data_IF_606303310489
#
_entry.id   IF_606303310489
#
_cell.length_a   1.000
_cell.length_b   1.000
_cell.length_c   1.000
_cell.angle_alpha   90.00
_cell.angle_beta   90.00
_cell.angle_gamma   90.00
#
_symmetry.space_group_name_H-M   'P 1'
#
loop_
_entity.id
_entity.type
_entity.pdbx_description
1 polymer ?
#
# COMPACT_ATOMS: atom_id res chain seq x y z
N UNK A 1 25.25 8.87 -2.01
CA UNK A 1 24.92 10.16 -2.79
C UNK A 1 26.41 10.82 -2.95
N UNK A 2 27.33 10.01 -3.22
CA UNK A 2 29.11 11.09 -3.39
C UNK A 2 29.65 10.75 -4.77
N UNK A 3 29.97 11.55 -5.56
CA UNK A 3 30.59 11.24 -6.81
C UNK A 3 31.46 12.61 -7.05
N UNK A 4 33.01 12.04 -7.68
CA UNK A 4 33.95 13.26 -8.22
C UNK A 4 34.20 13.96 -6.76
N UNK A 5 34.19 13.55 -5.35
CA UNK A 5 34.56 14.27 -4.13
C UNK A 5 33.67 15.20 -3.41
N UNK A 6 32.45 15.00 -4.74
CA UNK A 6 31.39 15.84 -4.27
C UNK A 6 30.19 15.25 -3.79
N UNK A 7 29.30 15.91 -2.34
CA UNK A 7 28.12 15.01 -1.55
C UNK A 7 26.87 16.27 -2.41
N UNK A 8 26.11 14.85 -2.83
CA UNK A 8 24.75 15.02 -2.93
C UNK A 8 23.26 15.29 -2.37
N UNK A 9 22.66 16.01 -2.21
CA UNK A 9 21.80 16.17 -1.07
C UNK A 9 19.92 16.00 -1.78
N UNK A 10 19.55 15.45 -0.77
CA UNK A 10 17.93 15.23 -1.30
C UNK A 10 16.84 16.16 -0.34
N UNK A 11 15.94 16.21 -0.57
CA UNK A 11 14.84 16.86 0.27
C UNK A 11 14.12 15.60 1.04
N UNK A 12 13.83 15.83 2.72
CA UNK A 12 13.03 14.85 3.72
C UNK A 12 12.26 16.10 3.71
N UNK A 13 10.26 15.29 3.83
CA UNK A 13 9.43 16.00 3.28
C UNK A 13 9.32 16.53 5.24
N UNK A 14 8.87 17.54 5.79
CA UNK A 14 8.83 17.91 7.19
C UNK A 14 7.18 17.94 7.63
N UNK A 15 6.47 18.16 6.38
CA UNK A 15 4.95 17.72 6.77
C UNK A 15 4.02 16.75 6.20
N UNK A 16 3.30 16.20 6.59
CA UNK A 16 3.13 14.77 6.29
C UNK A 16 1.37 15.06 6.47
N UNK A 17 1.14 15.20 5.47
CA UNK A 17 -0.29 15.37 5.13
C UNK A 17 -0.84 14.24 3.89
N UNK A 18 -1.98 13.19 3.83
CA UNK A 18 -2.07 12.15 2.43
C UNK A 18 -2.56 13.50 1.50
N UNK A 19 -1.84 13.26 0.26
CA UNK A 19 -1.99 13.70 -0.96
C UNK A 19 -3.25 12.98 -1.37
N UNK A 20 -4.05 13.56 -1.94
CA UNK A 20 -5.69 13.35 -2.64
C UNK A 20 -5.73 12.66 -3.45
N UNK A 21 -5.83 11.10 -3.25
CA UNK A 21 -6.29 10.36 -4.48
C UNK A 21 -6.68 10.67 -5.51
N UNK A 22 -7.94 11.15 -5.46
CA UNK A 22 -8.97 11.49 -6.21
C UNK A 22 -8.21 12.70 -7.13
N UNK A 23 -7.18 13.52 -7.77
CA UNK A 23 -6.53 14.22 -7.80
C UNK A 23 -5.36 13.60 -8.44
N UNK A 24 -4.73 12.23 -8.39
CA UNK A 24 -3.83 11.53 -9.10
C UNK A 24 -4.22 10.93 -10.25
N UNK A 25 -3.64 10.87 -11.43
CA UNK A 25 -3.78 10.28 -12.71
C UNK A 25 -3.01 9.44 -12.45
N UNK A 26 -2.76 7.78 -12.55
CA UNK A 26 -1.32 6.91 -12.35
C UNK A 26 -1.12 6.76 -13.78
N UNK A 27 -1.69 6.75 -14.81
CA UNK A 27 -1.47 6.68 -16.34
C UNK A 27 -0.41 7.05 -17.10
N UNK A 28 0.05 8.71 -16.37
CA UNK A 28 0.47 9.86 -16.85
C UNK A 28 2.29 9.66 -15.88
N UNK A 29 2.09 8.61 -14.60
CA UNK A 29 2.59 8.96 -13.89
C UNK A 29 4.08 7.69 -14.14
N UNK A 30 5.44 7.82 -13.84
CA UNK A 30 6.47 7.34 -14.13
C UNK A 30 6.68 6.38 -12.67
N UNK A 31 6.97 4.96 -12.42
CA UNK A 31 7.09 3.71 -11.57
C UNK A 31 7.84 4.82 -10.22
N UNK A 32 8.59 5.59 -10.33
CA UNK A 32 9.63 6.23 -9.66
C UNK A 32 9.06 7.12 -9.26
N UNK A 33 7.88 7.83 -9.22
CA UNK A 33 6.99 9.06 -8.86
C UNK A 33 6.13 8.01 -7.77
N UNK A 34 5.07 6.75 -8.56
CA UNK A 34 4.16 6.09 -7.60
C UNK A 34 4.86 5.44 -6.30
N UNK A 35 6.11 5.32 -6.71
CA UNK A 35 7.26 4.86 -5.66
C UNK A 35 7.48 5.96 -4.66
N UNK A 36 7.52 7.11 -5.05
CA UNK A 36 7.78 7.74 -4.10
C UNK A 36 6.92 8.49 -3.68
N UNK A 37 5.83 8.73 -3.57
CA UNK A 37 3.98 8.96 -3.13
C UNK A 37 3.99 7.66 -2.40
N UNK A 38 4.23 6.40 -3.10
CA UNK A 38 3.75 5.13 -1.96
C UNK A 38 4.48 5.56 -0.62
N UNK A 39 6.23 5.45 -0.58
CA UNK A 39 6.82 6.07 0.44
C UNK A 39 6.67 7.35 1.57
N UNK A 40 5.87 8.17 0.69
CA UNK A 40 5.68 9.47 1.47
C UNK A 40 4.27 9.11 2.21
N UNK A 41 3.17 8.42 1.83
CA UNK A 41 2.42 7.90 2.74
C UNK A 41 2.54 6.84 3.14
N UNK A 42 3.28 5.69 3.11
CA UNK A 42 3.85 5.16 4.56
C UNK A 42 4.42 5.63 5.74
N UNK A 43 5.19 6.76 5.83
CA UNK A 43 5.55 7.85 6.38
C UNK A 43 5.04 8.46 7.35
N UNK A 44 4.02 8.80 6.27
CA UNK A 44 2.74 10.07 6.98
C UNK A 44 1.99 9.25 7.58
N UNK A 45 1.03 7.56 7.31
CA UNK A 45 0.76 7.13 8.03
C UNK A 45 1.07 6.34 9.37
N UNK A 46 2.78 6.22 9.60
CA UNK A 46 3.44 6.01 10.23
C UNK A 46 3.35 6.89 11.46
N UNK A 47 3.85 8.31 10.88
CA UNK A 47 4.36 9.08 11.88
C UNK A 47 3.30 9.84 13.05
N UNK A 48 2.15 9.99 11.80
CA UNK A 48 0.86 10.92 12.53
C UNK A 48 -0.01 9.89 12.88
N UNK A 49 -0.20 8.46 11.96
CA UNK A 49 -0.89 7.77 12.98
C UNK A 49 -0.66 6.97 14.49
N UNK A 50 0.71 7.21 14.38
CA UNK A 50 1.38 6.27 15.87
C UNK A 50 0.55 7.48 16.59
N UNK A 51 0.62 8.91 16.22
CA UNK A 51 0.18 10.06 17.01
C UNK A 51 -0.98 10.15 17.26
N UNK A 52 -2.14 9.80 16.47
CA UNK A 52 -3.71 9.92 16.33
C UNK A 52 -3.78 8.78 17.34
N UNK A 53 -2.90 7.44 17.29
CA UNK A 53 -3.05 6.99 18.30
C UNK A 53 -2.89 6.83 19.92
N UNK A 54 -1.59 7.48 20.15
CA UNK A 54 -1.47 8.36 21.64
C UNK A 54 -2.60 9.03 21.58
N UNK A 55 -3.11 9.94 20.95
CA UNK A 55 -4.28 11.01 21.72
C UNK A 55 -6.04 10.27 21.90
N UNK A 56 -6.15 8.70 21.05
CA UNK A 56 -7.41 7.97 21.48
C UNK A 56 -8.60 8.79 20.03
N UNK A 57 -7.70 8.96 18.78
CA UNK A 57 -8.25 9.77 17.69
C UNK A 57 -8.50 8.92 16.78
N UNK A 58 -8.81 7.35 16.83
CA UNK A 58 -9.51 5.99 15.76
C UNK A 58 -10.08 6.59 14.99
N UNK A 59 -11.57 7.41 15.11
CA UNK A 59 -11.86 7.80 13.78
C UNK A 59 -11.08 8.47 12.94
N UNK A 60 -10.02 9.16 13.35
CA UNK A 60 -8.88 10.15 12.02
C UNK A 60 -8.27 9.00 11.73
N UNK A 61 -7.72 8.36 12.96
CA UNK A 61 -6.53 7.21 12.31
C UNK A 61 -7.04 6.95 11.21
N UNK A 62 -8.22 5.81 11.67
CA UNK A 62 -9.02 4.95 10.25
C UNK A 62 -9.55 5.75 9.11
N UNK A 63 -9.94 7.16 8.84
CA UNK A 63 -9.21 7.64 7.70
C UNK A 63 -8.39 8.11 7.45
N UNK A 64 -6.79 8.34 7.89
CA UNK A 64 -6.21 8.43 7.55
C UNK A 64 -5.51 7.33 7.21
N UNK A 65 -5.74 6.23 7.10
CA UNK A 65 -5.27 4.78 6.71
C UNK A 65 -5.64 4.84 5.30
N UNK A 66 -6.80 4.63 5.33
CA UNK A 66 -7.87 4.84 4.39
C UNK A 66 -6.84 5.66 2.86
N UNK A 67 -6.60 6.97 3.70
CA UNK A 67 -5.98 7.97 2.57
C UNK A 67 -5.13 7.67 1.98
N UNK A 68 -3.99 6.69 2.73
CA UNK A 68 -2.83 6.45 2.91
C UNK A 68 -1.91 5.36 2.34
N UNK A 69 -3.38 4.74 1.70
CA UNK A 69 -3.33 3.09 0.87
C UNK A 69 -2.19 3.59 -0.14
N UNK A 70 -2.02 2.42 -0.82
CA UNK A 70 -0.95 2.77 -1.99
C UNK A 70 -1.53 2.90 -3.37
N UNK A 71 -1.07 3.63 -4.11
CA UNK A 71 -1.63 3.61 -5.59
C UNK A 71 -0.91 3.13 -6.26
N UNK A 72 -1.89 1.92 -7.05
CA UNK A 72 -1.44 0.87 -8.15
C UNK A 72 -1.88 0.63 -9.31
N UNK A 73 -0.98 0.92 -10.27
CA UNK A 73 -1.73 1.23 -11.57
C UNK A 73 -2.63 0.64 -11.83
N UNK A 74 -3.84 1.35 -12.49
CA UNK A 74 -5.04 0.37 -12.84
C UNK A 74 -4.42 0.17 -15.12
N UNK A 75 -3.30 -1.16 -14.95
CA UNK A 75 -3.14 -1.85 -16.04
C UNK A 75 -4.86 -2.13 -16.61
N UNK A 76 -5.18 -1.39 -17.30
CA UNK A 76 -6.98 -2.46 -18.11
C UNK A 76 -5.87 -3.03 -18.32
N UNK A 77 -6.26 -5.11 -18.25
CA UNK A 77 -6.24 -5.86 -18.50
C UNK A 77 -6.56 -5.66 -19.91
N UNK A 78 -5.69 -5.72 -21.13
CA UNK A 78 -5.76 -6.33 -21.99
C UNK A 78 -6.04 -8.08 -22.06
N UNK A 79 -7.15 -8.48 -22.53
CA UNK A 79 -7.51 -9.62 -22.66
C UNK A 79 -6.55 -10.33 -23.28
N UNK A 80 -5.37 -10.78 -22.67
CA UNK A 80 -3.97 -11.64 -22.87
C UNK A 80 -4.59 -12.83 -22.07
N UNK A 81 -5.31 -14.04 -22.75
CA UNK A 81 -5.95 -15.26 -21.74
C UNK A 81 -4.77 -15.92 -22.27
N UNK A 82 -4.18 -15.72 -21.03
CA UNK A 82 -3.26 -17.07 -20.45
C UNK A 82 -3.59 -18.02 -19.47
N UNK A 83 -4.38 -19.19 -20.38
CA UNK A 83 -5.06 -20.39 -19.08
C UNK A 83 -4.08 -20.92 -18.49
N UNK A 84 -4.68 -21.36 -17.36
CA UNK A 84 -3.87 -22.51 -17.01
C UNK A 84 -3.04 -21.87 -15.53
N UNK A 85 -2.86 -22.23 -14.25
CA UNK A 85 -4.17 -23.10 -13.77
C UNK A 85 -4.40 -23.05 -11.66
N UNK A 86 -5.59 -23.15 -11.50
CA UNK A 86 -5.74 -22.44 -10.19
C UNK A 86 -5.68 -23.75 -9.17
N UNK A 87 -4.29 -23.46 -8.34
CA UNK A 87 -3.92 -24.60 -7.60
C UNK A 87 -4.59 -23.99 -6.13
N UNK A 88 -6.32 -24.86 -6.12
CA UNK A 88 -6.78 -25.08 -5.39
C UNK A 88 -6.29 -25.55 -4.00
N UNK A 89 -5.74 -25.10 -2.91
CA UNK A 89 -5.69 -25.66 -2.02
C UNK A 89 -6.51 -26.48 -0.63
N UNK A 90 -6.05 -28.39 -0.91
CA UNK A 90 -6.85 -28.78 -0.35
C UNK A 90 -6.46 -29.20 1.69
N UNK A 91 -6.52 -27.89 2.16
CA UNK A 91 -6.20 -27.98 3.41
C UNK A 91 -7.32 -28.26 4.75
N UNK A 92 -8.72 -27.85 4.22
CA UNK A 92 -10.06 -27.45 4.74
C UNK A 92 -10.91 -28.51 5.26
N UNK A 93 -10.97 -29.66 4.70
CA UNK A 93 -11.87 -30.78 4.62
C UNK A 93 -11.83 -31.76 5.59
N UNK A 94 -10.43 -31.91 5.99
CA UNK A 94 -10.42 -33.14 7.03
C UNK A 94 -10.31 -33.36 8.74
N UNK A 95 -11.41 -31.92 9.50
CA UNK A 95 -11.42 -31.92 10.26
C UNK A 95 -13.07 -31.90 10.65
N UNK A 96 -14.12 -32.53 9.94
CA UNK A 96 -15.26 -32.52 10.24
C UNK A 96 -16.23 -33.91 9.23
N UNK A 97 -15.39 -35.03 10.09
CA UNK A 97 -15.95 -36.47 9.48
C UNK A 97 -15.17 -37.26 10.99
N UNK A 98 -15.30 -36.86 12.16
CA UNK A 98 -14.67 -37.50 13.69
C UNK A 98 -15.63 -37.52 14.44
N UNK A 99 -17.26 -37.17 14.30
CA UNK A 99 -17.44 -37.00 15.46
C UNK A 99 -19.24 -36.99 15.23
N UNK A 100 -19.33 -38.23 13.95
CA UNK A 100 -20.57 -38.21 14.09
C UNK A 100 -20.37 -39.99 13.37
N UNK A 101 -20.54 -41.04 14.41
CA UNK A 101 -21.44 -42.45 14.03
C UNK A 101 -20.67 -43.51 14.66
N UNK A 102 -21.41 -44.10 15.63
CA UNK A 102 -21.65 -44.99 16.49
C UNK A 102 -20.38 -45.55 17.36
#
# INVERSE_FOLDING_TARGET
NRFNDVDYYTFDPICYFPVQRKLIDETIMSDRQINWINDYHKKTAKRVGDELKKQGKMKQYDWLMEQTKPIVRNVATTNVATTTGKSISFIFVSALIAHFSF
#
